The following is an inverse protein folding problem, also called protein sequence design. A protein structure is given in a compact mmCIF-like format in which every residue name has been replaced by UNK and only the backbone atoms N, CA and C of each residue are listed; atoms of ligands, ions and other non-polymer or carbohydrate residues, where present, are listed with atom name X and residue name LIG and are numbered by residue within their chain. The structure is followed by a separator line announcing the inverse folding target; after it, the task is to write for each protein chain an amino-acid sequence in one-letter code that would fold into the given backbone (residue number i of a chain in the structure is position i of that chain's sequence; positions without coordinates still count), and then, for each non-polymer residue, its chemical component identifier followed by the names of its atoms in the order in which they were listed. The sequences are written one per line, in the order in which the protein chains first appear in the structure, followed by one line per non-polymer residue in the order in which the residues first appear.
data_IF_694456776149
#
_entry.id   IF_694456776149
#
_cell.length_a   1.000
_cell.length_b   1.000
_cell.length_c   1.000
_cell.angle_alpha   90.00
_cell.angle_beta   90.00
_cell.angle_gamma   90.00
#
_symmetry.space_group_name_H-M   'P 1'
#
loop_
_entity.id
_entity.type
_entity.pdbx_description
1 polymer ?
#
# COMPACT_ATOMS: atom_id res chain seq x y z
N UNK A 1 23.89 -1.62 1.13
CA UNK A 1 23.94 -2.00 2.51
C UNK A 1 23.22 -3.52 2.71
N UNK A 2 23.73 -4.53 3.40
CA UNK A 2 23.85 -6.21 3.40
C UNK A 2 22.21 -5.70 3.67
N UNK A 3 20.91 -6.73 3.51
CA UNK A 3 19.80 -6.48 3.75
C UNK A 3 19.43 -6.97 5.07
N UNK A 4 18.55 -6.46 6.07
CA UNK A 4 18.14 -7.10 7.21
C UNK A 4 17.74 -8.35 6.98
N UNK A 5 17.90 -9.41 7.60
CA UNK A 5 17.07 -10.46 7.40
C UNK A 5 15.76 -10.36 7.39
N UNK A 6 15.10 -9.80 8.56
CA UNK A 6 13.95 -10.17 8.97
C UNK A 6 13.73 -8.60 8.94
N UNK A 7 12.04 -8.32 8.06
CA UNK A 7 10.85 -6.98 8.14
C UNK A 7 10.04 -6.94 8.79
N UNK A 8 9.93 -6.10 9.89
CA UNK A 8 8.42 -6.28 10.46
C UNK A 8 7.73 -5.10 9.96
N UNK A 9 6.71 -5.98 8.94
CA UNK A 9 5.62 -4.91 8.60
C UNK A 9 3.99 -5.07 9.63
N UNK A 10 3.70 -3.87 9.84
CA UNK A 10 2.39 -3.82 10.16
C UNK A 10 1.47 -3.87 9.65
N UNK A 11 -0.14 -4.24 9.32
CA UNK A 11 -0.76 -3.66 8.31
C UNK A 11 -2.00 -3.35 9.26
N UNK A 12 -2.79 -1.98 9.15
CA UNK A 12 -3.73 -1.71 9.87
C UNK A 12 -5.32 -1.94 8.71
N UNK A 13 -6.05 -2.70 9.17
CA UNK A 13 -7.34 -2.68 8.42
C UNK A 13 -8.52 -1.95 8.88
N UNK A 14 -9.39 -0.94 8.63
CA UNK A 14 -9.74 -0.25 9.30
C UNK A 14 -11.19 0.37 8.37
N UNK A 15 -11.89 0.92 9.38
CA UNK A 15 -12.92 1.76 9.03
C UNK A 15 -12.68 3.15 8.96
N UNK A 16 -12.61 3.85 7.56
CA UNK A 16 -12.31 5.10 7.43
C UNK A 16 -13.64 6.35 7.62
N UNK A 17 -13.52 6.98 8.44
CA UNK A 17 -14.14 8.00 8.77
C UNK A 17 -14.56 9.20 7.20
N UNK A 18 -15.94 8.97 6.57
CA UNK A 18 -15.96 9.72 5.42
C UNK A 18 -15.47 10.48 5.72
N UNK A 19 -14.63 11.41 4.70
CA UNK A 19 -14.14 12.86 4.31
C UNK A 19 -13.87 13.39 5.76
N UNK A 20 -13.64 12.60 6.89
CA UNK A 20 -13.34 13.88 7.83
C UNK A 20 -11.77 13.50 8.81
N UNK A 21 -10.81 13.99 7.67
CA UNK A 21 -9.25 13.87 8.19
C UNK A 21 -8.89 13.52 9.73
N UNK A 22 -9.36 14.61 10.74
CA UNK A 22 -8.72 14.75 11.82
C UNK A 22 -8.83 13.98 12.84
N UNK A 23 -10.52 12.86 12.49
CA UNK A 23 -10.67 11.39 13.02
C UNK A 23 -10.23 10.43 12.89
N UNK A 24 -9.56 10.64 11.23
CA UNK A 24 -9.10 9.34 10.90
C UNK A 24 -7.61 9.23 11.41
N UNK A 25 -7.12 10.32 11.37
CA UNK A 25 -5.02 10.79 11.91
C UNK A 25 -5.32 10.33 13.30
N UNK A 26 -6.45 10.62 14.23
CA UNK A 26 -6.41 10.47 15.74
C UNK A 26 -6.66 8.58 15.68
N UNK A 27 -7.55 7.85 14.85
CA UNK A 27 -7.74 6.91 15.10
C UNK A 27 -6.62 5.88 14.47
N UNK A 28 -5.73 6.62 13.62
CA UNK A 28 -4.73 5.59 12.94
C UNK A 28 -3.13 5.69 14.10
N UNK A 29 -3.16 6.98 14.42
CA UNK A 29 -2.40 7.68 15.35
C UNK A 29 -2.25 6.15 17.11
N UNK A 30 -4.06 6.22 16.98
CA UNK A 30 -4.14 5.25 18.59
C UNK A 30 -3.61 3.67 17.70
N UNK A 31 -4.06 3.55 16.71
CA UNK A 31 -3.64 1.90 16.19
C UNK A 31 -2.31 2.07 15.78
N UNK A 32 -1.75 2.87 15.60
CA UNK A 32 -0.03 2.92 15.59
C UNK A 32 0.92 2.53 16.80
N UNK A 33 0.54 3.33 17.68
CA UNK A 33 0.99 3.07 19.02
C UNK A 33 0.51 2.06 19.65
N UNK A 34 -0.72 1.36 19.28
CA UNK A 34 -0.59 -0.15 19.59
C UNK A 34 0.11 -1.39 18.88
N UNK A 35 0.64 -0.98 18.10
CA UNK A 35 1.87 -1.76 17.25
C UNK A 35 3.11 -1.99 17.75
N UNK A 36 3.32 -3.05 18.55
CA UNK A 36 5.13 -3.06 19.14
C UNK A 36 6.14 -3.62 17.57
N UNK A 37 6.98 -3.11 17.73
CA UNK A 37 8.35 -3.47 16.68
C UNK A 37 8.46 -3.35 15.64
N UNK A 38 7.41 -2.65 15.32
CA UNK A 38 7.42 -2.84 13.46
C UNK A 38 8.17 -2.03 12.77
N UNK A 39 8.90 -2.16 11.65
CA UNK A 39 9.66 -1.43 10.85
C UNK A 39 8.87 -0.72 9.63
N UNK A 40 8.06 -1.09 9.30
CA UNK A 40 7.45 -0.53 8.60
C UNK A 40 5.59 -0.61 8.60
N UNK A 41 5.06 0.61 9.02
CA UNK A 41 3.04 0.53 8.87
C UNK A 41 2.57 0.34 7.50
N UNK A 42 1.63 0.21 7.07
CA UNK A 42 1.15 -0.06 6.05
C UNK A 42 -0.62 0.50 6.39
N UNK A 43 -1.42 1.71 5.79
CA UNK A 43 -2.28 2.16 6.15
C UNK A 43 -3.11 2.27 4.76
N UNK A 44 -4.89 1.98 4.94
CA UNK A 44 -5.46 1.98 3.58
C UNK A 44 -5.06 2.93 2.53
N UNK A 45 -5.75 3.28 1.24
CA UNK A 45 -5.92 4.14 0.31
C UNK A 45 -6.64 5.37 0.67
N UNK A 46 -5.85 6.41 0.46
CA UNK A 46 -6.61 8.02 1.17
C UNK A 46 -7.19 7.42 2.54
N UNK A 47 -6.27 6.92 3.49
CA UNK A 47 -6.55 6.63 4.82
C UNK A 47 -7.24 7.95 5.44
N UNK A 48 -6.98 9.33 5.05
CA UNK A 48 -7.53 10.19 5.38
C UNK A 48 -8.97 10.81 5.60
N UNK A 49 -9.34 10.36 4.32
CA UNK A 49 -10.35 10.95 4.22
C UNK A 49 -11.63 9.93 3.67
N UNK A 50 -11.21 8.59 2.85
CA UNK A 50 -11.74 7.80 1.89
C UNK A 50 -11.51 7.87 0.80
N UNK A 51 -11.91 7.02 -0.31
CA UNK A 51 -12.02 7.29 -1.67
C UNK A 51 -13.42 7.98 -2.21
N UNK A 52 -12.96 9.46 -1.90
CA UNK A 52 -13.66 10.50 -2.25
C UNK A 52 -13.46 11.21 -3.51
N UNK A 53 -14.23 11.43 -4.38
CA UNK A 53 -14.10 12.04 -5.77
C UNK A 53 -14.88 13.61 -5.47
N UNK A 54 -13.73 14.28 -4.32
CA UNK A 54 -14.47 15.10 -4.53
C UNK A 54 -12.67 16.26 -3.83
N UNK A 55 -11.76 15.92 -4.19
CA UNK A 55 -10.50 16.54 -4.72
C UNK A 55 -10.30 17.94 -4.15
N UNK A 56 -11.07 18.98 -4.88
CA UNK A 56 -11.61 20.25 -4.14
C UNK A 56 -11.47 20.87 -3.38
N UNK A 57 -11.80 20.02 -2.06
CA UNK A 57 -12.51 20.12 -0.92
C UNK A 57 -11.40 19.66 0.17
N UNK A 58 -11.28 18.36 -0.33
CA UNK A 58 -10.31 17.60 0.66
C UNK A 58 -8.85 17.30 0.18
N UNK A 59 -8.19 17.64 -1.27
CA UNK A 59 -6.87 17.93 -1.13
C UNK A 59 -5.72 18.75 -0.25
N UNK A 60 -4.97 18.10 0.15
CA UNK A 60 -3.35 18.77 0.62
C UNK A 60 -2.88 19.57 -0.58
N UNK A 61 -1.43 20.16 -0.02
CA UNK A 61 0.04 20.37 -0.69
C UNK A 61 0.63 19.30 0.25
N UNK A 62 1.87 18.59 -0.35
CA UNK A 62 2.93 17.86 0.38
C UNK A 62 3.46 19.08 1.52
N UNK A 63 2.89 19.64 2.03
CA UNK A 63 3.38 20.22 3.40
C UNK A 63 1.60 20.43 4.28
N UNK A 64 1.13 19.38 3.58
CA UNK A 64 -0.30 19.80 4.34
C UNK A 64 -0.45 18.75 5.59
N UNK A 65 -1.67 18.79 6.81
CA UNK A 65 -1.32 18.53 7.68
C UNK A 65 -1.26 16.47 7.98
N UNK A 66 -1.91 16.06 6.97
CA UNK A 66 -1.84 14.54 6.77
C UNK A 66 -0.59 14.19 6.69
N UNK A 67 0.10 14.65 5.88
CA UNK A 67 1.90 14.50 5.33
C UNK A 67 2.69 14.78 6.67
N UNK A 68 2.43 15.97 7.26
CA UNK A 68 3.34 15.80 8.41
C UNK A 68 2.87 15.55 9.67
N UNK A 69 2.24 14.98 9.79
CA UNK A 69 1.27 14.08 10.83
C UNK A 69 2.15 12.44 10.64
N UNK A 70 2.14 11.99 9.34
CA UNK A 70 2.83 10.83 8.41
C UNK A 70 4.13 10.99 9.56
N UNK A 71 5.26 12.05 8.68
CA UNK A 71 6.25 12.39 9.42
C UNK A 71 6.33 12.45 10.72
N UNK A 72 5.84 13.19 11.56
CA UNK A 72 5.81 12.84 13.07
C UNK A 72 5.97 11.68 13.59
N UNK A 73 4.47 11.15 13.34
CA UNK A 73 4.39 9.55 13.45
C UNK A 73 5.74 8.86 12.92
N UNK A 74 6.37 9.05 11.86
CA UNK A 74 7.46 8.09 11.84
C UNK A 74 8.98 8.47 12.37
N UNK A 75 8.29 9.60 13.15
CA UNK A 75 9.87 9.95 13.88
C UNK A 75 10.10 9.28 14.94
N UNK A 76 8.71 9.83 15.84
CA UNK A 76 8.35 9.53 16.91
C UNK A 76 8.49 8.33 17.72
N UNK A 77 7.91 7.13 16.45
CA UNK A 77 7.90 5.39 16.28
C UNK A 77 9.18 5.00 15.74
N UNK A 78 10.10 6.25 14.94
CA UNK A 78 11.38 4.88 14.83
C UNK A 78 11.43 4.33 13.59
N UNK A 79 9.72 4.71 12.97
CA UNK A 79 9.86 3.55 11.87
C UNK A 79 9.25 3.97 10.38
N UNK A 80 8.85 3.36 9.89
CA UNK A 80 8.41 3.61 8.31
C UNK A 80 7.07 3.36 8.09
N UNK A 81 6.10 4.43 7.60
CA UNK A 81 5.02 5.06 7.95
C UNK A 81 4.27 4.74 6.07
N UNK A 82 3.82 4.13 5.61
CA UNK A 82 3.30 4.49 3.93
C UNK A 82 1.36 4.27 4.18
N UNK A 83 0.93 5.40 3.47
CA UNK A 83 -0.44 4.81 2.85
C UNK A 83 -0.42 6.50 1.71
N UNK A 84 -2.08 6.45 1.41
CA UNK A 84 -2.26 7.36 0.67
C UNK A 84 -3.05 8.46 0.36
N UNK A 85 -3.03 9.53 0.24
CA UNK A 85 -3.58 10.91 0.34
C UNK A 85 -4.00 11.07 -0.88
N UNK A 86 -4.97 12.35 -0.88
CA UNK A 86 -5.49 13.16 -1.65
C UNK A 86 -4.59 14.21 -2.33
N UNK A 87 -3.76 14.83 -3.22
CA UNK A 87 -2.73 15.82 -2.73
C UNK A 87 -2.95 16.46 -4.27
N UNK A 88 -2.92 17.86 -3.95
CA UNK A 88 -2.94 19.24 -5.00
C UNK A 88 -1.88 19.41 -5.28
N UNK A 89 -0.86 19.63 -6.64
CA UNK A 89 0.20 20.09 -7.26
C UNK A 89 -0.35 20.45 -8.83
N UNK A 90 0.48 21.58 -8.84
CA UNK A 90 0.37 22.49 -9.87
C UNK A 90 -0.97 22.76 -10.44
N UNK A 91 -2.20 22.86 -10.06
CA UNK A 91 -3.50 22.43 -10.22
C UNK A 91 -3.97 21.43 -10.46
N UNK A 92 -3.30 20.16 -10.17
CA UNK A 92 -4.12 18.87 -10.60
C UNK A 92 -4.03 18.17 -9.25
N UNK A 93 -5.17 17.15 -9.19
CA UNK A 93 -5.47 16.15 -7.78
C UNK A 93 -4.50 14.96 -7.85
N UNK A 94 -4.11 14.37 -7.21
CA UNK A 94 -3.49 12.81 -7.18
C UNK A 94 -3.63 12.25 -5.75
N UNK A 95 -4.01 10.77 -6.18
CA UNK A 95 -3.88 9.96 -5.09
C UNK A 95 -2.12 9.61 -5.08
N UNK A 96 -1.85 9.80 -3.99
CA UNK A 96 -0.66 10.24 -4.14
C UNK A 96 -0.55 8.87 -2.45
N UNK A 97 0.39 8.16 -2.75
CA UNK A 97 1.00 7.14 -1.83
C UNK A 97 2.35 7.80 -1.68
N UNK A 98 2.22 8.28 0.07
CA UNK A 98 3.83 8.09 0.69
C UNK A 98 4.43 6.87 1.20
N UNK A 99 5.82 6.98 1.33
CA UNK A 99 6.48 6.09 1.97
C UNK A 99 7.28 7.26 2.98
N UNK A 100 7.52 7.29 4.35
CA UNK A 100 7.83 8.06 4.98
C UNK A 100 8.88 7.66 6.15
N UNK A 101 10.08 7.56 5.84
CA UNK A 101 10.70 6.86 6.32
C UNK A 101 11.35 7.37 7.61
N UNK A 102 12.06 6.97 8.74
CA UNK A 102 11.94 7.11 10.32
C UNK A 102 12.74 8.79 10.49
N UNK A 103 13.24 9.07 9.39
CA UNK A 103 13.92 10.21 9.76
C UNK A 103 13.06 11.63 9.39
N UNK A 104 11.60 11.10 8.93
CA UNK A 104 10.64 12.37 8.14
C UNK A 104 10.75 12.26 6.88
N UNK A 105 11.81 12.02 6.26
CA UNK A 105 11.88 11.69 4.71
C UNK A 105 11.32 11.44 4.14
N UNK A 106 11.11 11.11 2.76
CA UNK A 106 9.86 10.60 2.20
C UNK A 106 9.64 10.12 0.57
N UNK A 107 9.37 9.04 -0.24
CA UNK A 107 9.35 9.21 -0.88
C UNK A 107 7.91 8.88 -2.00
N UNK A 108 7.57 9.06 -2.78
CA UNK A 108 5.71 9.60 -3.57
C UNK A 108 5.70 8.40 -4.39
N UNK A 109 4.62 8.13 -4.58
CA UNK A 109 3.94 7.47 -6.03
C UNK A 109 2.86 8.06 -6.11
N UNK A 110 2.59 8.31 -7.45
CA UNK A 110 1.28 8.87 -7.99
C UNK A 110 0.37 7.15 -8.65
N UNK A 111 -1.00 7.67 -8.12
CA UNK A 111 -1.61 6.55 -8.91
C UNK A 111 -1.64 6.07 -10.50
N UNK A 112 -0.89 4.97 -10.83
CA UNK A 112 -0.59 4.94 -12.57
C UNK A 112 -2.39 4.62 -12.63
N UNK A 113 -3.18 3.83 -12.62
CA UNK A 113 -4.18 3.46 -13.09
C UNK A 113 -5.35 4.34 -12.18
N UNK A 114 -6.06 4.94 -12.82
CA UNK A 114 -7.27 5.76 -12.02
C UNK A 114 -9.12 4.52 -12.28
N UNK A 115 -9.22 4.39 -11.29
CA UNK A 115 -10.71 3.87 -11.33
C UNK A 115 -11.92 4.42 -12.21
N UNK A 116 -11.54 4.37 -13.20
CA UNK A 116 -12.84 4.48 -14.22
C UNK A 116 -14.24 4.79 -14.45
N UNK A 117 -14.60 3.12 -13.66
CA UNK A 117 -15.97 2.82 -13.20
C UNK A 117 -16.53 3.73 -12.00
N UNK A 118 -15.67 4.38 -11.29
CA UNK A 118 -16.18 5.30 -10.48
C UNK A 118 -15.80 6.79 -10.85
N UNK A 119 -15.29 6.88 -12.14
CA UNK A 119 -15.28 8.09 -12.47
C UNK A 119 -13.97 9.32 -11.82
N UNK A 120 -12.81 7.91 -11.22
CA UNK A 120 -11.48 8.66 -10.57
C UNK A 120 -10.54 9.56 -11.45
N UNK A 121 -10.58 9.45 -13.19
CA UNK A 121 -9.89 9.83 -14.17
C UNK A 121 -10.68 11.35 -14.57
N UNK A 122 -12.09 11.30 -14.09
CA UNK A 122 -12.17 12.72 -14.32
C UNK A 122 -12.05 14.03 -13.31
N UNK A 123 -11.38 13.46 -12.22
CA UNK A 123 -11.15 14.21 -11.22
C UNK A 123 -9.34 14.47 -10.67
N UNK A 124 -8.86 13.16 -11.03
CA UNK A 124 -7.55 12.74 -10.44
C UNK A 124 -6.66 12.74 -11.49
N UNK A 125 -5.45 13.32 -11.51
CA UNK A 125 -4.09 12.69 -12.69
C UNK A 125 -3.77 11.65 -12.43
N UNK A 126 -3.13 11.20 -13.31
CA UNK A 126 -2.76 9.85 -13.15
C UNK A 126 -0.91 9.38 -12.87
N UNK A 127 -0.09 9.41 -12.56
CA UNK A 127 0.85 8.47 -12.40
C UNK A 127 1.77 8.30 -13.22
N UNK A 128 2.70 8.46 -13.75
CA UNK A 128 3.48 8.07 -15.34
C UNK A 128 5.14 7.61 -14.66
N UNK A 129 5.36 7.29 -13.22
CA UNK A 129 6.29 6.72 -13.35
C UNK A 129 6.25 5.87 -11.83
N UNK A 130 6.59 4.05 -12.22
CA UNK A 130 6.77 3.42 -11.10
C UNK A 130 7.92 3.86 -9.95
N UNK A 131 7.39 3.27 -8.62
CA UNK A 131 8.38 3.72 -7.79
C UNK A 131 9.09 2.51 -7.38
N UNK A 132 10.44 2.47 -7.12
CA UNK A 132 10.99 1.46 -6.18
C UNK A 132 12.00 2.40 -5.49
N UNK A 133 11.69 1.65 -4.07
CA UNK A 133 12.74 2.33 -3.06
C UNK A 133 13.52 1.29 -2.38
N UNK A 134 14.65 1.61 -1.50
CA UNK A 134 15.10 0.85 -0.81
C UNK A 134 14.85 1.19 1.14
N UNK A 135 14.52 0.33 1.60
CA UNK A 135 14.47 0.35 3.18
C UNK A 135 15.02 -1.05 3.63
N UNK A 136 15.61 -0.61 4.58
CA UNK A 136 16.94 -1.56 5.63
C UNK A 136 17.14 -2.73 4.32
N UNK A 137 17.72 -2.88 3.36
CA UNK A 137 18.08 -3.22 2.31
C UNK A 137 17.51 -4.01 1.64
N UNK A 138 16.09 -3.85 1.79
CA UNK A 138 14.97 -4.01 0.80
C UNK A 138 14.89 -3.54 -0.29
N UNK A 139 14.32 -3.89 -1.45
CA UNK A 139 14.08 -3.39 -2.60
C UNK A 139 12.41 -3.29 -2.52
N UNK A 140 11.69 -1.96 -2.41
CA UNK A 140 10.09 -2.29 -2.01
C UNK A 140 9.35 -1.86 -3.05
N UNK A 141 8.64 -2.17 -3.77
CA UNK A 141 7.34 -1.37 -5.00
C UNK A 141 5.92 -0.93 -4.56
N UNK A 142 6.00 -0.10 -3.91
CA UNK A 142 4.33 0.53 -3.77
C UNK A 142 3.50 0.62 -4.58
N UNK A 143 1.98 0.12 -4.47
CA UNK A 143 1.25 0.68 -5.58
C UNK A 143 0.05 0.67 -4.85
N UNK A 144 -1.23 1.37 -6.18
CA UNK A 144 -2.40 1.81 -5.30
C UNK A 144 -3.19 0.95 -6.11
N UNK A 145 -4.40 0.08 -5.02
CA UNK A 145 -5.45 -0.61 -5.34
C UNK A 145 -5.68 -0.59 -6.55
N UNK A 146 -6.09 -0.25 -7.48
CA UNK A 146 -6.26 -0.38 -9.09
C UNK A 146 -5.37 -1.29 -9.82
N UNK A 147 -3.90 -0.80 -9.61
CA UNK A 147 -3.12 -0.61 -9.94
C UNK A 147 -2.94 -2.42 -10.01
N UNK A 148 -3.19 -3.07 -9.07
CA UNK A 148 -3.20 -4.73 -8.80
C UNK A 148 -4.35 -5.32 -10.07
N UNK A 149 -4.59 -4.63 -10.94
CA UNK A 149 -5.32 -5.60 -12.14
C UNK A 149 -4.86 -5.32 -13.38
N UNK A 150 -3.22 -4.72 -12.61
CA UNK A 150 -2.29 -4.33 -14.58
C UNK A 150 -1.22 -5.14 -14.15
N UNK A 151 -0.96 -6.41 -14.32
CA UNK A 151 0.36 -7.39 -14.49
C UNK A 151 0.79 -6.36 -14.97
N UNK A 152 1.06 -6.00 -16.40
CA UNK A 152 2.54 -5.46 -16.79
C UNK A 152 2.98 -4.58 -16.14
N UNK A 153 2.00 -3.46 -15.53
CA UNK A 153 2.55 -3.00 -14.07
C UNK A 153 3.05 -3.14 -13.04
N UNK A 154 2.50 -3.72 -12.59
CA UNK A 154 2.81 -4.48 -11.21
C UNK A 154 4.13 -5.63 -11.58
N UNK A 155 4.63 -5.99 -12.83
CA UNK A 155 5.61 -7.28 -12.63
C UNK A 155 6.94 -6.90 -12.94
N UNK A 156 7.59 -8.00 -12.15
CA UNK A 156 9.29 -7.51 -11.48
C UNK A 156 10.39 -7.49 -12.18
N UNK A 157 10.23 -6.25 -13.04
CA UNK A 157 11.52 -5.84 -14.14
C UNK A 157 12.63 -5.39 -13.51
N UNK A 158 12.17 -5.02 -12.11
CA UNK A 158 13.24 -4.10 -11.55
C UNK A 158 13.84 -5.14 -10.19
N UNK A 159 13.89 -6.40 -9.94
CA UNK A 159 14.17 -6.89 -9.08
C UNK A 159 14.01 -6.54 -7.52
N UNK A 160 12.53 -6.23 -7.53
CA UNK A 160 12.30 -5.66 -6.00
C UNK A 160 11.78 -7.53 -5.19
N UNK A 161 12.07 -6.96 -3.69
CA UNK A 161 11.75 -8.05 -2.80
C UNK A 161 10.67 -8.39 -2.58
N UNK A 162 9.45 -6.90 -2.08
CA UNK A 162 8.75 -6.59 -1.36
C UNK A 162 7.66 -5.73 -2.42
N UNK A 163 6.68 -6.23 -2.36
CA UNK A 163 5.09 -5.46 -3.22
C UNK A 163 4.27 -5.36 -2.37
N UNK A 164 3.28 -4.07 -2.10
CA UNK A 164 2.08 -4.02 -1.76
C UNK A 164 1.48 -3.00 -2.26
N UNK A 165 0.20 -3.22 -1.42
CA UNK A 165 -1.06 -2.52 -2.12
C UNK A 165 -1.55 -1.65 -1.63
N UNK A 166 -2.07 -0.60 -1.05
CA UNK A 166 -2.90 0.27 -0.28
C UNK A 166 -3.98 0.41 -1.04
N UNK A 167 -5.52 0.00 -0.54
CA UNK A 167 -6.58 0.08 -1.24
C UNK A 167 -7.86 0.62 -0.32
N UNK A 168 -9.37 0.91 -0.93
CA UNK A 168 -10.14 0.81 -1.08
C UNK A 168 -11.32 0.15 -1.99
N UNK A 169 -11.02 -1.44 -1.31
CA UNK A 169 -11.70 -2.08 -2.92
C UNK A 169 -12.71 -3.08 -2.50
N UNK A 170 -13.91 -2.51 -2.81
CA UNK A 170 -15.07 -3.22 -2.44
C UNK A 170 -15.30 -4.72 -1.92
N UNK A 171 -16.13 -5.00 -0.87
CA UNK A 171 -16.91 -6.61 -0.90
C UNK A 171 -17.10 -7.05 -2.19
N UNK A 172 -17.89 -6.47 -2.86
CA UNK A 172 -17.91 -7.07 -4.04
C UNK A 172 -17.39 -8.02 -5.10
N UNK A 173 -16.00 -7.36 -4.95
CA UNK A 173 -14.92 -7.54 -5.58
C UNK A 173 -13.57 -8.08 -4.91
N UNK A 174 -13.95 -8.92 -3.54
CA UNK A 174 -12.90 -9.41 -2.85
C UNK A 174 -12.34 -10.87 -3.23
N UNK A 175 -12.98 -11.91 -4.16
CA UNK A 175 -12.40 -12.41 -4.66
C UNK A 175 -11.43 -12.41 -5.83
N UNK A 176 -11.62 -11.48 -6.54
CA UNK A 176 -10.32 -10.71 -6.67
C UNK A 176 -9.12 -10.09 -6.46
N UNK A 177 -9.68 -9.32 -5.52
CA UNK A 177 -8.41 -8.72 -4.58
C UNK A 177 -7.62 -9.92 -4.23
N UNK A 178 -8.20 -10.89 -3.05
CA UNK A 178 -7.49 -11.87 -2.89
C UNK A 178 -6.43 -12.79 -4.32
N UNK A 179 -7.44 -12.86 -4.56
CA UNK A 179 -6.78 -13.62 -6.17
C UNK A 179 -5.88 -12.73 -6.78
N UNK A 180 -5.90 -11.90 -7.11
CA UNK A 180 -4.66 -11.18 -7.90
C UNK A 180 -3.85 -10.82 -6.91
N UNK A 181 -3.84 -10.45 -5.43
CA UNK A 181 -2.67 -10.46 -4.48
C UNK A 181 -1.74 -11.49 -4.47
N UNK A 182 -2.24 -12.86 -4.54
CA UNK A 182 -1.72 -14.40 -4.79
C UNK A 182 -0.90 -13.91 -5.74
N UNK A 183 -1.47 -14.08 -7.14
CA UNK A 183 -1.18 -14.14 -8.42
C UNK A 183 0.12 -13.49 -8.49
N UNK A 184 0.39 -12.20 -7.62
CA UNK A 184 1.29 -10.98 -7.62
C UNK A 184 2.64 -11.41 -7.11
N UNK A 185 2.40 -12.21 -5.81
CA UNK A 185 3.64 -12.64 -5.35
C UNK A 185 3.85 -13.79 -6.13
N UNK A 186 3.07 -14.89 -6.49
CA UNK A 186 3.63 -16.06 -7.06
C UNK A 186 4.41 -15.87 -8.47
N UNK A 187 3.71 -14.72 -9.56
CA UNK A 187 4.62 -14.40 -10.93
C UNK A 187 6.07 -13.49 -10.69
N UNK A 188 6.22 -12.53 -9.27
CA UNK A 188 7.08 -12.04 -9.20
C UNK A 188 7.82 -12.95 -7.92
N UNK A 189 8.14 -13.59 -7.59
CA UNK A 189 8.55 -14.37 -6.14
C UNK A 189 8.76 -13.09 -5.77
N UNK A 190 7.78 -12.73 -5.16
CA UNK A 190 7.84 -11.65 -4.33
C UNK A 190 7.14 -12.11 -2.74
N UNK A 191 7.78 -11.64 -1.45
CA UNK A 191 6.64 -10.83 -0.56
C UNK A 191 5.41 -9.91 -0.82
N UNK A 192 3.83 -10.24 -0.43
CA UNK A 192 3.12 -9.27 -1.13
C UNK A 192 2.32 -8.90 0.24
N UNK A 193 1.87 -7.40 0.23
CA UNK A 193 1.02 -7.45 1.02
C UNK A 193 0.13 -6.54 0.42
N UNK A 194 -1.16 -6.23 0.72
CA UNK A 194 -2.58 -5.89 0.45
C UNK A 194 -3.34 -5.68 1.67
N UNK A 195 -3.53 -3.57 2.30
CA UNK A 195 -3.98 -3.19 2.98
C UNK A 195 -4.64 -2.77 2.27
N UNK A 196 -6.27 -2.96 3.20
CA UNK A 196 -7.76 -2.50 2.43
C UNK A 196 -7.97 -2.11 3.77
N UNK A 197 -9.42 -1.42 3.59
CA UNK A 197 -10.34 -0.51 4.37
C UNK A 197 -11.11 -1.71 4.69
N UNK A 198 -12.30 -1.36 6.04
CA UNK A 198 -13.40 -2.03 6.38
C UNK A 198 -14.86 -1.14 6.39
N UNK A 199 -15.79 -1.64 6.58
CA UNK A 199 -17.32 -0.61 6.54
C UNK A 199 -17.62 -0.22 5.08
N UNK A 200 -18.72 0.45 5.88
CA UNK A 200 -19.29 1.74 4.43
C UNK A 200 -18.41 2.40 4.14
N UNK A 201 -18.87 3.11 2.97
CA UNK A 201 -18.29 4.49 2.94
C UNK A 201 -19.15 5.47 2.86
N UNK A 202 -19.09 6.50 2.22
CA UNK A 202 -20.10 7.57 1.86
C UNK A 202 -21.37 7.39 0.95
N UNK A 203 -20.78 6.32 0.01
CA UNK A 203 -21.58 5.98 -0.96
C UNK A 203 -22.03 4.80 -0.79
N UNK A 204 -22.29 4.23 0.46
CA UNK A 204 -23.30 3.13 0.94
C UNK A 204 -22.33 1.99 0.48
N UNK A 205 -21.10 1.90 -0.50
CA UNK A 205 -20.20 0.92 -0.70
C UNK A 205 -19.82 -0.03 0.67
N UNK A 206 -19.73 -1.45 0.67
CA UNK A 206 -19.31 -1.98 1.78
C UNK A 206 -18.17 -2.69 1.51
N UNK A 207 -17.05 -2.80 2.30
CA UNK A 207 -15.52 -3.39 2.09
C UNK A 207 -15.15 -4.07 3.12
N UNK A 208 -15.03 -5.25 2.85
CA UNK A 208 -14.73 -6.59 3.59
C UNK A 208 -13.16 -6.14 4.33
N UNK A 209 -12.11 -5.63 3.58
CA UNK A 209 -10.95 -6.27 4.09
C UNK A 209 -10.00 -6.93 3.38
N UNK A 210 -10.07 -7.77 3.60
CA UNK A 210 -9.76 -8.82 3.27
C UNK A 210 -8.20 -8.52 2.99
N UNK A 211 -7.19 -8.13 3.99
CA UNK A 211 -5.94 -7.33 4.29
C UNK A 211 -5.41 -9.06 4.23
N UNK A 212 -4.07 -8.81 3.36
CA UNK A 212 -3.23 -10.22 3.24
C UNK A 212 -2.05 -9.55 3.52
N UNK A 213 -0.75 -10.74 3.74
CA UNK A 213 0.39 -10.91 2.85
C UNK A 213 1.10 -12.24 2.98
N UNK A 214 0.99 -12.56 1.38
CA UNK A 214 1.51 -13.80 1.35
C UNK A 214 3.09 -13.75 0.76
N UNK A 215 3.66 -15.06 1.10
CA UNK A 215 5.02 -15.20 0.71
C UNK A 215 5.29 -15.43 -1.07
N UNK A 216 6.54 -15.42 -0.97
CA UNK A 216 6.63 -15.84 -2.46
C UNK A 216 6.35 -17.14 -3.29
N UNK A 217 6.00 -17.92 -2.90
CA UNK A 217 5.02 -19.41 -3.34
C UNK A 217 3.54 -19.35 -3.44
N UNK A 218 3.23 -17.56 -2.42
CA UNK A 218 1.95 -17.38 -2.87
C UNK A 218 0.99 -17.80 -1.05
N UNK A 219 2.00 -18.64 -0.64
CA UNK A 219 0.89 -18.70 1.11
C UNK A 219 0.96 -17.74 1.86
N UNK A 220 -0.70 -17.54 1.97
CA UNK A 220 -1.05 -16.79 2.86
C UNK A 220 0.02 -16.80 4.61
N UNK A 221 0.24 -15.85 4.97
CA UNK A 221 1.56 -16.12 6.22
C UNK A 221 0.84 -14.98 6.95
N UNK A 222 -0.53 -13.92 6.95
CA UNK A 222 -1.23 -13.04 7.76
C UNK A 222 -2.51 -13.78 8.19
N UNK A 223 -3.28 -13.55 9.19
CA UNK A 223 -4.21 -13.81 9.85
C UNK A 223 -5.26 -12.68 10.25
N UNK A 224 -5.46 -11.93 9.22
CA UNK A 224 -6.77 -10.94 8.95
C UNK A 224 -7.49 -11.61 8.91
N UNK A 225 -9.12 -11.73 9.62
CA UNK A 225 -10.24 -12.06 9.55
C UNK A 225 -10.85 -10.67 8.42
N UNK A 226 -11.83 -11.16 7.48
CA UNK A 226 -12.92 -10.24 6.57
C UNK A 226 -13.74 -9.97 7.72
N UNK A 227 -13.72 -8.68 7.49
CA UNK A 227 -15.22 -7.52 7.80
C UNK A 227 -14.54 -7.53 9.28
N UNK A 228 -13.42 -7.70 9.65
CA UNK A 228 -13.23 -7.34 11.18
C UNK A 228 -12.04 -6.28 11.11
N UNK A 229 -11.89 -5.38 12.31
CA UNK A 229 -10.62 -4.41 12.20
C UNK A 229 -9.69 -5.55 13.00
N UNK A 230 -8.10 -5.03 12.30
CA UNK A 230 -7.67 -5.76 12.80
C UNK A 230 -5.79 -4.63 12.32
N UNK A 231 -5.21 -4.64 13.83
CA UNK A 231 -3.70 -4.25 13.10
C UNK A 231 -2.49 -5.91 13.89
N UNK A 232 -2.14 -6.53 12.61
CA UNK A 232 -1.13 -7.52 12.35
C UNK A 232 0.10 -7.17 12.38
N UNK A 233 0.62 -8.06 13.02
CA UNK A 233 2.67 -7.17 12.53
C UNK A 233 2.69 -8.71 11.78
N UNK A 234 3.37 -8.82 11.19
CA UNK A 234 3.92 -9.64 10.14
C UNK A 234 5.40 -9.67 9.65
N UNK A 235 6.24 -10.58 9.92
CA UNK A 235 7.48 -10.47 9.50
C UNK A 235 7.90 -11.56 8.02
N UNK A 236 8.68 -10.70 7.33
CA UNK A 236 9.10 -11.19 6.42
C UNK A 236 10.25 -11.53 6.61
N UNK A 237 10.77 -12.84 5.77
CA UNK A 237 11.96 -13.35 5.74
C UNK A 237 12.81 -12.85 4.47
N UNK A 238 13.82 -12.31 4.28
CA UNK A 238 14.84 -12.22 3.31
C UNK A 238 15.67 -13.37 2.59
N UNK A 239 16.17 -13.80 4.10
CA UNK A 239 16.47 -15.63 3.36
C UNK A 239 15.75 -16.64 3.07
N UNK A 240 14.57 -16.32 3.01
CA UNK A 240 13.49 -17.44 2.67
C UNK A 240 13.56 -16.85 1.30
N UNK A 241 13.30 -15.59 0.90
CA UNK A 241 12.79 -15.27 -0.30
C UNK A 241 14.25 -15.35 -1.30
N UNK A 242 15.33 -15.24 -0.43
CA UNK A 242 16.30 -15.83 -1.53
C UNK A 242 16.31 -17.44 -1.67
N UNK A 243 16.03 -18.20 -0.88
CA UNK A 243 16.32 -19.59 -1.26
C UNK A 243 15.02 -20.10 -2.24
N UNK A 244 13.93 -19.43 -1.92
CA UNK A 244 13.03 -20.00 -3.12
C UNK A 244 13.63 -19.06 -4.51
N UNK A 245 14.13 -17.96 -4.41
CA UNK A 245 14.46 -17.87 -6.27
C UNK A 245 15.62 -18.36 -6.39
N UNK A 246 16.44 -18.65 -5.32
CA UNK A 246 17.84 -19.72 -6.01
C UNK A 246 16.96 -21.24 -6.41
N UNK A 247 16.13 -21.70 -5.95
CA UNK A 247 15.38 -23.02 -6.18
C UNK A 247 14.42 -22.59 -7.32
N UNK A 248 13.67 -21.68 -7.13
CA UNK A 248 13.34 -21.62 -8.83
C UNK A 248 13.72 -20.09 -9.31
N UNK A 249 14.41 -20.29 -9.75
CA UNK A 249 14.76 -19.31 -10.96
C UNK A 249 13.87 -19.07 -12.12
N UNK A 250 12.91 -18.57 -11.97
CA UNK A 250 11.85 -18.17 -13.01
C UNK A 250 11.23 -16.79 -13.62
N UNK A 251 12.54 -16.10 -12.13
CA UNK A 251 12.43 -14.60 -12.49
C UNK A 251 13.51 -14.38 -14.11
N UNK A 252 14.59 -15.56 -14.06
CA UNK A 252 15.48 -15.50 -15.45
C UNK A 252 14.81 -15.41 -16.58
N UNK A 253 13.54 -16.02 -16.73
CA UNK A 253 12.62 -16.60 -18.00
C UNK A 253 11.82 -15.64 -18.39
N UNK A 254 11.79 -13.90 -17.59
CA UNK A 254 10.95 -13.22 -17.51
C UNK A 254 11.35 -12.35 -18.86
N UNK A 255 10.11 -12.20 -19.64
CA UNK A 255 10.18 -11.24 -20.98
C UNK A 255 10.62 -9.59 -20.57
N UNK A 256 11.51 -9.01 -21.54
CA UNK A 256 11.61 -7.39 -21.80
C UNK A 256 10.87 -6.79 -22.65
N UNK A 257 9.61 -5.80 -21.52
CA UNK A 257 9.10 -4.96 -22.40
C UNK A 257 9.30 -3.72 -21.83
N UNK A 258 8.39 -2.75 -22.63
CA UNK A 258 8.67 -1.42 -22.20
C UNK A 258 7.13 -0.68 -22.24
N UNK A 259 6.78 0.08 -21.01
CA UNK A 259 5.31 0.16 -20.92
C UNK A 259 5.69 2.08 -21.55
N UNK A 260 4.81 2.43 -22.23
CA UNK A 260 4.69 3.77 -23.37
C UNK A 260 3.52 4.44 -22.63
#
# INVERSE_FOLDING_TARGET
MTPQNLLNIGLIQAPLAWEHKEKNLQYFETKINAIPEADLILLPEMFSTGFSMNPSQLAETEEGPALKWMRDMAVNRRLALSGSLIIEEGNQYFNRLFFVYPDGSFKRYDKRHLFSYAGEEKVYSAGTKKLILEYKGWRINPQICYDLRFPVWSRNSEDFDFQYYVANWPERRSEAWMTLLKARAIENQVYLAGVNRIGLDGNGINHSGDSAVYDPLGEKISDIQSGQEAADLITLDFQHLQEVRQRFAFLKDRDSFEIS
#
